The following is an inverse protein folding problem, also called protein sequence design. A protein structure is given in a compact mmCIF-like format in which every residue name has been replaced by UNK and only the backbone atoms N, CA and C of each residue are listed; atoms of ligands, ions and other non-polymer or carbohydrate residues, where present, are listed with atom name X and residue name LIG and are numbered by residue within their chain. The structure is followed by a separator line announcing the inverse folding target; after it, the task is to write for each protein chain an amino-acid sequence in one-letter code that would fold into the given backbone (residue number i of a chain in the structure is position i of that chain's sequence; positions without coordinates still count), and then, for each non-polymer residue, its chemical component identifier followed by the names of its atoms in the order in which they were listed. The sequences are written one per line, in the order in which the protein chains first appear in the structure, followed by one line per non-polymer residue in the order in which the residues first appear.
data_IF_379048034022
#
_entry.id   IF_379048034022
#
_cell.length_a   1.000
_cell.length_b   1.000
_cell.length_c   1.000
_cell.angle_alpha   90.00
_cell.angle_beta   90.00
_cell.angle_gamma   90.00
#
_symmetry.space_group_name_H-M   'P 1'
#
loop_
_entity.id
_entity.type
_entity.pdbx_description
1 polymer ?
#
# COMPACT_ATOMS: atom_id res chain seq x y z
N UNK A 1 -18.06 -25.57 21.18
CA UNK A 1 -17.07 -24.28 20.74
C UNK A 1 -15.88 -24.64 21.66
N UNK A 2 -16.09 -24.07 23.13
CA UNK A 2 -14.82 -23.86 24.47
C UNK A 2 -13.93 -24.93 23.63
N UNK A 3 -14.55 -26.25 23.86
CA UNK A 3 -13.54 -27.44 23.62
C UNK A 3 -12.72 -27.45 22.39
N UNK A 4 -13.58 -27.04 21.24
CA UNK A 4 -12.74 -27.13 19.87
C UNK A 4 -11.76 -25.99 19.61
N UNK A 5 -12.00 -24.60 20.02
CA UNK A 5 -11.00 -23.95 20.50
C UNK A 5 -10.14 -24.09 21.68
N UNK A 6 -10.07 -24.62 22.26
CA UNK A 6 -9.07 -25.53 22.94
C UNK A 6 -8.27 -26.42 22.37
N UNK A 7 -8.77 -27.65 22.00
CA UNK A 7 -8.35 -28.50 20.92
C UNK A 7 -7.01 -27.92 19.71
N UNK A 8 -8.11 -26.69 19.25
CA UNK A 8 -7.27 -26.59 17.62
C UNK A 8 -5.99 -25.52 18.39
N UNK A 9 -6.32 -24.76 19.31
CA UNK A 9 -5.20 -24.09 20.04
C UNK A 9 -3.94 -24.86 20.15
N UNK A 10 -4.18 -26.08 21.03
CA UNK A 10 -3.09 -26.98 21.75
C UNK A 10 -2.39 -28.20 20.29
N UNK A 11 -3.51 -28.38 19.56
CA UNK A 11 -3.15 -29.44 18.64
C UNK A 11 -2.04 -29.00 17.37
N UNK A 12 -2.01 -27.51 17.35
CA UNK A 12 -1.53 -26.81 16.15
C UNK A 12 -0.15 -25.87 16.81
N UNK A 13 0.93 -25.96 16.08
CA UNK A 13 1.97 -25.38 16.21
C UNK A 13 2.34 -23.87 16.51
N UNK A 14 2.79 -23.77 17.40
CA UNK A 14 2.45 -22.01 17.93
C UNK A 14 2.81 -20.95 17.19
N UNK A 15 3.46 -21.27 15.98
CA UNK A 15 3.68 -20.36 14.87
C UNK A 15 3.79 -21.00 13.99
N UNK A 16 2.75 -21.42 13.22
CA UNK A 16 2.98 -22.45 12.14
C UNK A 16 3.36 -21.73 10.51
N UNK A 17 3.95 -22.30 10.09
CA UNK A 17 4.60 -21.74 8.48
C UNK A 17 3.61 -21.78 6.93
N UNK A 18 3.37 -21.10 6.78
CA UNK A 18 2.47 -21.11 5.73
C UNK A 18 1.01 -20.85 5.82
N UNK A 19 0.37 -21.13 4.65
CA UNK A 19 -1.18 -20.87 4.46
C UNK A 19 -2.06 -22.04 5.46
N UNK A 20 -2.14 -23.44 4.72
CA UNK A 20 -2.26 -24.19 5.28
C UNK A 20 -1.38 -25.13 7.14
N UNK A 21 -0.77 -24.22 7.45
CA UNK A 21 -0.04 -23.96 8.65
C UNK A 21 -1.03 -23.41 9.87
N UNK A 22 -1.55 -22.09 8.90
CA UNK A 22 -2.34 -21.05 10.07
C UNK A 22 -3.57 -21.61 10.60
N UNK A 23 -4.23 -22.41 9.12
CA UNK A 23 -5.89 -22.80 8.98
C UNK A 23 -6.76 -23.29 10.21
N UNK A 24 -5.60 -23.93 10.88
CA UNK A 24 -6.62 -24.31 12.11
C UNK A 24 -6.49 -22.96 13.08
N UNK A 25 -5.65 -22.29 12.88
CA UNK A 25 -5.68 -21.39 13.78
C UNK A 25 -6.89 -20.49 13.67
N UNK A 26 -6.78 -19.48 11.78
CA UNK A 26 -8.06 -19.16 11.24
C UNK A 26 -9.48 -19.97 11.83
N UNK A 27 -9.43 -21.28 11.79
CA UNK A 27 -10.47 -22.22 12.45
C UNK A 27 -10.84 -21.74 13.75
N UNK A 28 -10.12 -21.76 15.06
CA UNK A 28 -10.33 -21.19 16.43
C UNK A 28 -10.59 -20.14 16.69
N UNK A 29 -10.46 -19.21 15.89
CA UNK A 29 -11.25 -18.01 16.22
C UNK A 29 -12.55 -17.77 15.99
N UNK A 30 -13.58 -18.33 15.30
CA UNK A 30 -14.77 -18.47 15.58
C UNK A 30 -15.37 -18.97 16.76
N UNK A 31 -14.66 -20.12 17.06
CA UNK A 31 -15.23 -21.09 18.45
C UNK A 31 -14.24 -20.28 19.67
N UNK A 32 -13.30 -19.68 19.26
CA UNK A 32 -13.02 -18.70 20.75
C UNK A 32 -14.45 -17.67 20.62
N UNK A 33 -14.35 -16.60 19.82
CA UNK A 33 -15.52 -15.78 19.46
C UNK A 33 -16.56 -16.39 20.38
N UNK A 34 -17.48 -17.21 19.76
CA UNK A 34 -18.92 -18.34 20.00
C UNK A 34 -18.68 -18.82 21.21
N UNK A 35 -17.73 -19.20 22.31
CA UNK A 35 -17.32 -19.69 23.54
C UNK A 35 -17.46 -18.69 24.62
N UNK A 36 -17.06 -17.25 24.19
CA UNK A 36 -16.92 -16.00 24.62
C UNK A 36 -15.61 -15.54 25.11
N UNK A 37 -14.79 -15.99 24.32
CA UNK A 37 -13.20 -15.97 24.59
C UNK A 37 -12.90 -14.74 23.55
N UNK A 38 -13.13 -13.68 23.66
CA UNK A 38 -13.10 -12.86 22.26
C UNK A 38 -11.79 -12.43 23.06
N UNK A 39 -11.13 -12.30 23.76
CA UNK A 39 -9.36 -11.38 24.29
C UNK A 39 -8.55 -12.52 23.95
N UNK A 40 -9.09 -13.35 24.68
CA UNK A 40 -7.99 -14.79 23.93
C UNK A 40 -7.65 -15.04 22.94
N UNK A 41 -8.63 -14.96 22.24
CA UNK A 41 -8.77 -15.33 20.30
C UNK A 41 -8.02 -14.10 19.43
N UNK A 42 -8.82 -13.25 20.02
CA UNK A 42 -7.79 -11.51 19.20
C UNK A 42 -6.24 -12.12 19.91
N UNK A 43 -5.90 -11.75 21.57
CA UNK A 43 -4.72 -11.93 22.04
C UNK A 43 -3.35 -12.80 21.21
N UNK A 44 -4.02 -14.31 21.74
CA UNK A 44 -3.01 -15.20 22.14
C UNK A 44 -3.07 -15.96 20.49
N UNK A 45 -4.47 -15.95 19.72
CA UNK A 45 -4.43 -16.78 18.54
C UNK A 45 -4.25 -15.58 17.47
N UNK A 46 -5.04 -14.57 17.11
CA UNK A 46 -4.90 -13.47 16.05
C UNK A 46 -3.44 -12.37 16.17
N UNK A 47 -3.46 -12.27 16.99
CA UNK A 47 -2.07 -11.24 17.10
C UNK A 47 -1.04 -12.22 17.29
N UNK A 48 -1.23 -12.99 18.31
CA UNK A 48 0.63 -13.47 18.43
C UNK A 48 0.90 -14.41 17.31
N UNK A 49 -0.08 -15.69 16.93
CA UNK A 49 0.80 -16.83 16.73
C UNK A 49 -0.32 -16.52 15.06
N UNK A 50 -1.40 -15.93 14.47
CA UNK A 50 -1.67 -15.99 13.11
C UNK A 50 -0.49 -14.15 12.56
N UNK A 51 -0.84 -13.20 13.48
CA UNK A 51 -0.19 -11.78 12.81
C UNK A 51 1.05 -12.21 12.86
N UNK A 52 1.69 -12.40 13.83
CA UNK A 52 2.83 -12.69 14.55
C UNK A 52 3.50 -11.06 15.30
N UNK A 53 2.45 -10.30 15.59
CA UNK A 53 2.54 -9.13 16.17
C UNK A 53 1.89 -7.82 15.60
N UNK A 54 2.02 -6.59 16.25
CA UNK A 54 1.46 -5.82 15.88
C UNK A 54 2.40 -4.28 15.24
N UNK A 55 3.57 -4.88 14.81
CA UNK A 55 4.65 -3.74 14.55
C UNK A 55 5.28 -3.72 12.94
N UNK A 56 5.92 -2.76 12.47
CA UNK A 56 6.09 -2.50 10.70
C UNK A 56 6.22 -3.75 10.24
N UNK A 57 6.85 -4.98 10.98
CA UNK A 57 7.51 -6.26 10.44
C UNK A 57 6.35 -7.25 10.70
N UNK A 58 5.85 -6.95 10.81
CA UNK A 58 4.63 -8.03 11.56
C UNK A 58 3.93 -8.37 10.30
N UNK A 59 2.63 -8.98 11.03
CA UNK A 59 1.19 -9.07 10.19
C UNK A 59 1.30 -9.59 9.21
N UNK A 60 2.20 -11.32 9.63
CA UNK A 60 2.38 -12.49 9.02
C UNK A 60 1.63 -12.76 8.00
N UNK A 61 0.31 -13.11 8.38
CA UNK A 61 -0.63 -13.32 7.31
C UNK A 61 -1.01 -13.01 6.27
N UNK A 62 -0.82 -11.12 6.69
CA UNK A 62 -1.26 -10.24 5.44
C UNK A 62 0.38 -10.27 4.54
N UNK A 63 0.83 -9.59 5.13
CA UNK A 63 1.74 -8.62 4.41
C UNK A 63 2.78 -9.98 3.72
N UNK A 64 3.29 -11.09 4.45
CA UNK A 64 3.23 -12.35 4.13
C UNK A 64 3.33 -13.72 3.06
N UNK A 65 1.96 -13.76 3.80
CA UNK A 65 1.27 -14.74 2.49
C UNK A 65 0.08 -14.63 2.36
N UNK A 66 0.01 -13.13 1.82
CA UNK A 66 -1.19 -12.27 0.96
C UNK A 66 -2.76 -13.10 1.76
N UNK A 67 -2.91 -13.68 3.29
CA UNK A 67 -4.60 -14.47 3.16
C UNK A 67 -5.07 -13.05 3.65
N UNK A 68 -5.32 -11.56 2.77
CA UNK A 68 -6.53 -10.99 3.26
C UNK A 68 -7.67 -11.18 3.57
N UNK A 69 -8.17 -12.11 2.42
CA UNK A 69 -9.63 -12.72 2.87
C UNK A 69 -10.10 -13.32 4.03
N UNK A 70 -9.18 -14.26 4.84
CA UNK A 70 -8.94 -15.48 5.52
C UNK A 70 -8.35 -14.42 6.99
N UNK A 71 -7.96 -13.06 6.55
CA UNK A 71 -7.32 -12.04 8.13
C UNK A 71 -9.18 -11.51 8.50
N UNK A 72 -9.51 -10.66 7.05
CA UNK A 72 -10.72 -10.37 7.73
C UNK A 72 -12.17 -10.92 7.98
N UNK A 73 -12.15 -12.57 7.38
CA UNK A 73 -12.61 -13.11 7.82
C UNK A 73 -13.03 -13.74 9.38
N UNK A 74 -11.63 -13.34 9.63
CA UNK A 74 -11.16 -13.59 11.18
C UNK A 74 -11.47 -12.61 12.10
N UNK A 75 -11.20 -11.43 11.70
CA UNK A 75 -11.86 -10.09 12.03
C UNK A 75 -13.41 -9.76 12.02
N UNK A 76 -14.09 -10.27 11.13
CA UNK A 76 -15.31 -10.23 11.54
C UNK A 76 -16.12 -11.28 12.74
N UNK A 77 -15.55 -12.06 13.14
CA UNK A 77 -16.01 -12.79 14.43
C UNK A 77 -15.74 -11.87 15.44
N UNK A 78 -14.97 -10.76 15.47
CA UNK A 78 -15.12 -10.22 16.25
C UNK A 78 -16.24 -9.41 16.79
N UNK A 79 -16.97 -8.60 15.53
CA UNK A 79 -18.32 -8.21 15.48
C UNK A 79 -19.63 -8.69 15.90
N UNK A 80 -20.37 -7.97 16.42
CA UNK A 80 -21.79 -8.63 16.86
C UNK A 80 -22.73 -7.83 15.45
N UNK A 81 -22.61 -6.93 14.68
CA UNK A 81 -22.61 -6.46 13.77
C UNK A 81 -21.53 -5.91 12.52
N UNK A 82 -21.51 -6.39 11.37
CA UNK A 82 -20.21 -6.31 10.53
C UNK A 82 -20.01 -4.99 10.21
N UNK A 83 -18.60 -4.54 10.96
CA UNK A 83 -17.67 -3.39 10.60
C UNK A 83 -18.42 -1.95 11.56
N UNK A 84 -19.78 -2.17 12.08
CA UNK A 84 -20.39 -1.18 13.25
C UNK A 84 -20.08 -1.27 14.49
N UNK A 85 -20.58 -2.43 15.17
CA UNK A 85 -20.57 -3.00 16.60
C UNK A 85 -19.64 -4.36 16.51
N UNK A 86 -19.00 -4.37 17.90
CA UNK A 86 -18.05 -5.19 18.19
C UNK A 86 -18.57 -5.13 19.51
N UNK A 87 -18.16 -7.06 19.95
CA UNK A 87 -18.79 -7.82 21.01
C UNK A 87 -17.40 -6.24 22.07
N UNK A 88 -18.93 -6.36 23.41
CA UNK A 88 -18.71 -5.56 24.42
C UNK A 88 -17.43 -6.40 25.23
N UNK A 89 -16.81 -7.66 25.39
CA UNK A 89 -15.69 -7.99 26.19
C UNK A 89 -14.56 -7.75 25.22
N UNK A 90 -14.07 -7.14 24.50
CA UNK A 90 -13.08 -6.69 24.03
C UNK A 90 -12.79 -5.24 24.69
N UNK A 91 -11.55 -4.67 24.72
CA UNK A 91 -11.47 -3.35 25.07
C UNK A 91 -11.32 -2.26 24.59
N UNK A 92 -11.69 -1.43 25.02
CA UNK A 92 -11.73 0.20 23.78
C UNK A 92 -10.39 0.17 22.73
N UNK A 93 -9.44 0.29 23.11
CA UNK A 93 -8.30 -0.02 22.16
C UNK A 93 -8.40 -1.10 21.33
N UNK A 94 -8.53 -2.62 21.22
CA UNK A 94 -9.03 -3.24 20.88
C UNK A 94 -9.88 -3.26 19.72
N UNK A 95 -11.24 -2.71 20.22
CA UNK A 95 -12.02 -2.43 19.18
C UNK A 95 -12.07 -1.40 18.45
N UNK A 96 -11.27 -0.59 18.64
CA UNK A 96 -10.50 0.47 18.06
C UNK A 96 -9.92 0.55 16.94
N UNK A 97 -8.91 -0.90 17.10
CA UNK A 97 -7.82 -2.03 16.03
C UNK A 97 -8.26 -2.56 15.41
N UNK A 98 -9.23 -3.30 15.78
CA UNK A 98 -10.52 -3.97 14.66
C UNK A 98 -10.88 -3.41 13.76
N UNK A 99 -11.79 -2.02 14.17
CA UNK A 99 -12.22 -1.36 13.14
C UNK A 99 -11.51 -0.94 12.06
N UNK A 100 -10.12 -0.40 12.36
CA UNK A 100 -8.59 -0.28 11.46
C UNK A 100 -8.45 -1.24 10.29
N UNK A 101 -8.52 -2.56 11.16
CA UNK A 101 -8.11 -3.44 10.46
C UNK A 101 -8.77 -3.96 9.66
N UNK A 102 -10.47 -3.90 10.17
CA UNK A 102 -11.21 -4.27 9.03
C UNK A 102 -11.22 -2.97 7.73
N UNK A 103 -11.36 -2.27 7.87
CA UNK A 103 -11.38 -1.58 7.54
C UNK A 103 -10.36 -1.28 6.15
N UNK A 104 -8.69 -1.46 6.47
CA UNK A 104 -7.65 -2.08 5.58
C UNK A 104 -8.03 -2.77 4.80
N UNK A 105 -8.44 -4.48 5.38
CA UNK A 105 -8.68 -5.49 4.73
C UNK A 105 -9.93 -5.69 3.71
N UNK A 106 -10.63 -4.69 4.17
CA UNK A 106 -11.71 -4.79 2.97
C UNK A 106 -11.39 -3.27 1.81
N UNK A 107 -10.56 -2.27 2.04
CA UNK A 107 -9.90 -1.45 1.06
C UNK A 107 -9.20 -2.79 -0.04
N UNK A 108 -8.44 -3.22 0.83
CA UNK A 108 -7.41 -4.27 0.20
C UNK A 108 -8.05 -5.07 -0.52
N UNK A 109 -9.38 -5.43 -0.11
CA UNK A 109 -10.51 -6.88 -1.11
C UNK A 109 -11.53 -5.85 -2.14
N UNK A 110 -10.87 -4.71 -2.40
CA UNK A 110 -11.60 -3.64 -3.81
C UNK A 110 -13.27 -3.44 -2.71
N UNK A 111 -13.46 -3.47 -1.76
CA UNK A 111 -14.51 -3.20 -1.15
C UNK A 111 -14.53 -1.29 -0.46
N UNK A 112 -14.25 -0.51 -1.24
CA UNK A 112 -13.96 0.33 -0.51
C UNK A 112 -14.80 1.39 0.05
N UNK A 113 -16.03 1.32 -0.56
CA UNK A 113 -17.16 2.36 0.40
C UNK A 113 -17.40 1.35 1.99
N UNK A 114 -17.30 0.23 2.00
CA UNK A 114 -17.76 -0.55 2.93
C UNK A 114 -16.61 -0.36 4.03
N UNK A 115 -15.35 -0.11 3.69
CA UNK A 115 -14.04 0.27 4.87
C UNK A 115 -14.14 1.86 5.09
N UNK A 116 -14.87 2.69 4.62
CA UNK A 116 -15.17 3.94 5.00
C UNK A 116 -15.89 4.48 6.69
N UNK A 117 -16.96 3.66 6.91
CA UNK A 117 -17.14 4.17 8.27
C UNK A 117 -16.84 2.80 9.29
N UNK A 118 -16.07 1.70 9.04
CA UNK A 118 -14.83 1.32 10.35
C UNK A 118 -13.86 2.14 10.51
N UNK A 119 -13.52 2.56 9.59
CA UNK A 119 -12.03 3.56 9.64
C UNK A 119 -12.64 4.92 10.36
N UNK A 120 -13.21 5.71 10.27
CA UNK A 120 -14.56 6.72 10.93
C UNK A 120 -14.19 6.25 12.32
N UNK A 121 -15.13 5.64 12.90
CA UNK A 121 -15.11 4.99 13.74
C UNK A 121 -13.57 4.76 14.75
N UNK A 122 -13.42 3.97 13.99
CA UNK A 122 -11.60 3.81 14.49
C UNK A 122 -10.94 5.00 14.66
N UNK A 123 -10.50 5.88 14.05
CA UNK A 123 -10.37 7.55 14.61
C UNK A 123 -11.09 7.88 15.36
N UNK A 124 -12.09 8.21 15.33
CA UNK A 124 -12.65 8.70 16.48
C UNK A 124 -12.54 8.41 17.89
N UNK A 125 -12.46 7.11 17.81
CA UNK A 125 -12.40 6.11 18.83
C UNK A 125 -10.78 6.31 19.54
N UNK A 126 -10.03 6.54 18.87
CA UNK A 126 -8.46 6.86 18.99
C UNK A 126 -8.17 8.35 19.34
N UNK A 127 -9.01 9.46 18.68
CA UNK A 127 -8.82 10.64 19.61
C UNK A 127 -9.39 10.83 20.67
N UNK A 128 -10.75 10.02 21.30
CA UNK A 128 -11.59 9.92 22.67
C UNK A 128 -10.45 9.17 23.42
N UNK A 129 -9.32 8.48 22.98
CA UNK A 129 -8.91 7.76 24.26
C UNK A 129 -6.75 8.53 24.63
N UNK A 130 -7.44 9.50 23.07
CA UNK A 130 -5.74 10.26 23.48
C UNK A 130 -4.78 9.34 22.34
N UNK A 131 -4.85 8.59 22.19
CA UNK A 131 -3.71 7.59 21.18
C UNK A 131 -3.47 8.29 20.10
N UNK A 132 -2.50 9.52 20.17
CA UNK A 132 -2.65 10.02 18.88
C UNK A 132 -1.31 9.39 18.08
N UNK A 133 -0.69 8.51 18.50
CA UNK A 133 0.21 7.70 17.66
C UNK A 133 -0.73 6.60 16.53
N UNK A 134 -1.80 5.91 16.88
CA UNK A 134 -2.73 5.29 16.10
C UNK A 134 -3.64 6.48 15.48
N UNK A 135 -4.04 7.64 15.66
CA UNK A 135 -5.35 8.74 14.86
C UNK A 135 -4.20 8.28 13.70
N UNK A 136 -3.15 9.02 14.08
CA UNK A 136 -2.53 9.44 12.66
C UNK A 136 -2.18 7.80 11.61
N UNK A 137 -2.18 6.99 12.04
CA UNK A 137 -1.94 5.96 11.51
C UNK A 137 -3.58 5.54 10.63
N UNK A 138 -4.82 5.65 11.51
CA UNK A 138 -6.04 5.88 10.66
C UNK A 138 -6.07 6.41 9.88
N UNK A 139 -5.89 8.14 10.35
CA UNK A 139 -6.35 9.10 9.37
C UNK A 139 -5.23 8.71 8.18
N UNK A 140 -4.15 8.06 8.20
CA UNK A 140 -3.42 8.07 6.79
C UNK A 140 -4.28 6.72 5.82
N UNK A 141 -4.87 5.86 6.93
CA UNK A 141 -5.50 4.68 5.73
C UNK A 141 -6.56 5.43 5.14
N UNK A 142 -7.29 6.66 5.88
CA UNK A 142 -8.72 7.11 5.37
C UNK A 142 -8.45 8.35 4.40
N UNK A 143 -7.17 8.82 4.14
CA UNK A 143 -6.59 9.66 3.73
C UNK A 143 -6.23 8.41 2.25
N UNK A 144 -5.59 7.95 2.19
CA UNK A 144 -5.61 6.78 1.35
C UNK A 144 -6.77 5.83 0.12
N UNK A 145 -7.93 5.83 1.41
CA UNK A 145 -9.05 5.50 1.03
C UNK A 145 -10.24 6.49 -0.08
N UNK A 146 -9.59 7.90 0.67
CA UNK A 146 -10.41 8.63 -0.04
C UNK A 146 -10.10 9.01 -1.48
N UNK A 147 -8.52 8.92 -1.34
CA UNK A 147 -7.84 9.14 -3.11
C UNK A 147 -8.18 8.18 -3.67
N UNK A 148 -8.54 6.63 -3.18
CA UNK A 148 -8.94 6.15 -4.38
C UNK A 148 -10.36 6.05 -4.92
N UNK A 149 -11.19 6.85 -3.56
CA UNK A 149 -12.36 6.84 -4.17
C UNK A 149 -12.57 8.44 -4.60
N UNK A 150 -11.45 8.91 -5.02
CA UNK A 150 -11.77 10.13 -5.66
C UNK A 150 -12.14 11.36 -4.92
N UNK A 151 -12.14 11.40 -3.72
CA UNK A 151 -12.47 12.68 -2.59
C UNK A 151 -11.41 13.20 -2.40
N UNK A 152 -10.42 13.64 -3.01
CA UNK A 152 -9.34 14.73 -3.24
C UNK A 152 -9.27 15.73 -2.15
N UNK A 153 -10.50 16.40 -1.37
CA UNK A 153 -10.70 17.26 -0.61
C UNK A 153 -10.63 16.35 0.82
N UNK A 154 -11.73 15.37 0.85
CA UNK A 154 -11.42 14.62 2.21
C UNK A 154 -9.74 14.16 2.57
N UNK A 155 -9.16 13.53 1.04
CA UNK A 155 -8.08 13.06 1.71
C UNK A 155 -7.08 14.42 2.11
N UNK A 156 -7.51 15.04 1.59
CA UNK A 156 -6.26 16.60 2.20
C UNK A 156 -6.47 16.82 3.80
N UNK A 157 -7.69 16.56 4.05
CA UNK A 157 -8.09 16.92 5.26
C UNK A 157 -7.27 15.65 5.91
N UNK A 158 -7.86 14.76 6.24
CA UNK A 158 -7.27 13.79 6.63
C UNK A 158 -5.48 13.68 6.55
N UNK A 159 -4.92 14.17 5.43
CA UNK A 159 -3.51 14.24 5.39
C UNK A 159 -3.21 15.51 6.42
N UNK A 160 -3.83 16.48 6.50
CA UNK A 160 -3.17 17.26 7.32
C UNK A 160 -3.73 17.25 9.25
N UNK A 161 -4.66 16.14 9.42
CA UNK A 161 -4.52 15.62 10.60
C UNK A 161 -3.59 14.99 11.02
N UNK A 162 -2.74 14.39 10.34
CA UNK A 162 -1.83 13.14 10.09
C UNK A 162 -0.30 14.10 10.67
N UNK A 163 -0.26 15.34 10.42
CA UNK A 163 0.64 16.22 10.94
C UNK A 163 0.57 16.64 12.13
N UNK A 164 -0.40 17.23 12.42
CA UNK A 164 -1.10 17.54 14.02
C UNK A 164 -1.09 16.26 15.19
N UNK A 165 -1.61 14.75 14.49
CA UNK A 165 -1.65 13.84 15.47
C UNK A 165 -0.36 13.44 15.64
N UNK A 166 0.98 13.37 14.46
CA UNK A 166 1.91 13.04 14.82
C UNK A 166 3.06 13.95 16.02
N UNK A 167 2.55 15.15 15.53
CA UNK A 167 3.05 16.53 16.75
C UNK A 167 2.76 15.93 17.94
N UNK A 168 1.22 15.60 18.38
CA UNK A 168 0.79 15.26 19.44
C UNK A 168 1.25 14.31 20.47
N UNK A 169 1.56 13.35 19.54
CA UNK A 169 1.97 11.95 19.54
C UNK A 169 3.46 12.00 20.58
N UNK A 170 4.41 13.21 19.74
CA UNK A 170 6.04 13.26 20.13
C UNK A 170 6.98 12.41 19.45
N UNK A 171 6.04 10.79 18.97
CA UNK A 171 6.83 10.05 18.08
C UNK A 171 7.04 10.33 16.60
N UNK A 172 8.63 10.76 16.17
CA UNK A 172 8.61 10.76 14.82
C UNK A 172 8.74 9.47 14.69
N UNK A 173 9.14 8.65 14.67
CA UNK A 173 10.35 7.57 14.26
C UNK A 173 9.37 6.40 13.75
N UNK A 174 7.94 6.41 13.65
CA UNK A 174 6.74 5.47 13.11
C UNK A 174 6.12 5.92 12.10
N UNK A 175 6.22 6.93 12.33
CA UNK A 175 5.01 8.12 11.07
C UNK A 175 5.74 8.71 10.13
N UNK A 176 6.91 8.15 9.27
CA UNK A 176 7.18 8.80 8.10
C UNK A 176 6.48 8.39 6.85
N UNK A 177 5.48 6.90 7.38
CA UNK A 177 4.57 5.91 6.35
C UNK A 177 3.84 7.18 5.60
N UNK A 178 3.01 7.27 7.37
CA UNK A 178 1.83 8.08 6.99
C UNK A 178 1.65 9.65 6.41
N UNK A 179 3.15 10.58 6.55
CA UNK A 179 3.31 11.23 6.35
C UNK A 179 3.49 11.23 4.72
N UNK A 180 3.89 10.33 4.03
CA UNK A 180 4.07 10.16 3.14
C UNK A 180 2.53 10.13 1.87
N UNK A 181 1.03 9.95 2.70
CA UNK A 181 0.09 10.10 2.31
C UNK A 181 -0.44 11.66 2.08
N UNK A 182 0.04 12.33 2.90
CA UNK A 182 -0.45 13.59 2.81
C UNK A 182 0.17 14.21 1.67
N UNK A 183 1.93 13.85 1.49
CA UNK A 183 2.97 14.31 0.37
C UNK A 183 2.51 13.40 -1.25
N UNK A 184 1.65 12.68 -1.28
CA UNK A 184 0.94 11.92 -2.29
C UNK A 184 -0.50 12.24 -2.36
N UNK A 185 -1.33 12.77 -1.32
CA UNK A 185 -2.61 13.52 -1.90
C UNK A 185 -2.21 15.45 -2.20
N UNK A 186 -1.14 15.45 -1.82
CA UNK A 186 -0.98 17.13 -2.45
C UNK A 186 -0.36 16.59 -4.32
N UNK A 187 0.19 15.65 -4.16
CA UNK A 187 0.53 15.23 -5.61
C UNK A 187 -0.88 15.11 -6.40
N UNK A 188 -1.66 14.60 -6.01
CA UNK A 188 -2.64 13.96 -6.75
C UNK A 188 -3.47 14.97 -7.02
N UNK A 189 -3.57 16.26 -6.16
CA UNK A 189 -4.47 17.69 -6.41
C UNK A 189 -3.55 18.44 -7.10
N UNK A 190 -2.26 17.98 -7.80
CA UNK A 190 -1.97 18.65 -8.72
C UNK A 190 -0.49 19.62 -8.01
N UNK A 191 -0.30 19.88 -6.81
CA UNK A 191 0.39 20.71 -5.29
C UNK A 191 1.61 19.56 -5.47
N UNK A 192 2.68 20.33 -7.03
CA UNK A 192 3.80 19.08 -7.17
C UNK A 192 5.05 19.37 -6.62
N UNK A 193 5.42 20.36 -6.29
CA UNK A 193 6.32 21.51 -5.79
C UNK A 193 6.22 21.45 -4.29
N UNK A 194 5.06 21.32 -3.56
CA UNK A 194 4.77 21.35 -2.32
C UNK A 194 4.76 19.78 -1.87
N UNK A 195 4.28 18.92 -2.29
CA UNK A 195 4.45 17.65 -2.51
C UNK A 195 6.07 17.06 -2.48
N UNK A 196 6.94 17.43 -3.57
CA UNK A 196 8.53 17.11 -3.39
C UNK A 196 8.79 18.11 -2.61
N UNK A 197 8.63 19.03 -1.73
CA UNK A 197 9.19 19.31 -0.64
C UNK A 197 9.26 18.03 0.62
N UNK A 198 7.21 18.23 0.97
CA UNK A 198 7.40 17.21 1.85
C UNK A 198 7.98 15.48 1.75
N UNK A 199 8.41 15.34 0.46
CA UNK A 199 8.79 14.00 0.15
C UNK A 199 10.32 14.17 0.70
N UNK A 200 10.76 15.22 0.08
CA UNK A 200 12.42 15.18 0.25
C UNK A 200 12.64 15.26 2.01
N UNK A 201 11.96 16.09 2.77
CA UNK A 201 11.73 16.65 4.06
C UNK A 201 11.51 15.08 5.06
N UNK A 202 10.93 14.12 4.12
CA UNK A 202 10.31 12.66 4.86
C UNK A 202 12.17 11.73 4.60
N UNK A 203 12.67 12.15 3.71
CA UNK A 203 13.65 11.11 2.66
C UNK A 203 14.69 11.73 3.93
N UNK A 204 15.39 12.70 3.82
CA UNK A 204 15.92 13.24 4.99
C UNK A 204 15.64 13.21 6.60
N UNK A 205 14.74 13.10 7.17
CA UNK A 205 14.32 12.02 8.48
C UNK A 205 14.68 10.74 8.33
N UNK A 206 14.06 9.97 7.07
CA UNK A 206 14.36 9.17 7.23
C UNK A 206 16.05 8.26 7.16
N UNK A 207 16.80 8.94 6.37
CA UNK A 207 17.81 8.85 6.27
C UNK A 207 18.48 8.93 7.71
N UNK A 208 18.42 9.71 8.74
CA UNK A 208 18.95 10.19 9.92
C UNK A 208 18.93 8.66 10.83
N UNK A 209 17.00 8.54 11.07
CA UNK A 209 17.18 7.41 11.34
C UNK A 209 17.56 6.08 10.96
N UNK A 210 17.80 5.87 9.59
CA UNK A 210 17.86 4.37 9.16
C UNK A 210 19.28 5.02 7.75
N UNK A 211 20.43 5.02 8.38
CA UNK A 211 21.29 4.91 7.49
C UNK A 211 21.98 4.10 6.73
N UNK A 212 21.48 3.11 7.02
CA UNK A 212 21.41 1.27 6.49
C UNK A 212 20.62 1.19 5.03
N UNK A 213 19.53 2.40 5.22
CA UNK A 213 18.38 2.43 4.18
C UNK A 213 18.09 3.94 4.30
N UNK A 214 18.57 4.53 3.31
CA UNK A 214 18.75 5.87 3.34
C UNK A 214 17.23 6.68 2.66
N UNK A 215 16.97 5.56 1.65
CA UNK A 215 15.95 5.80 0.64
C UNK A 215 14.71 5.75 1.18
N UNK A 216 13.58 6.27 1.17
CA UNK A 216 12.21 6.14 1.28
C UNK A 216 11.86 4.32 0.45
N UNK A 217 10.85 3.94 0.95
CA UNK A 217 10.72 2.62 0.42
C UNK A 217 9.96 1.90 0.54
N UNK A 218 9.30 0.83 0.33
CA UNK A 218 7.59 0.39 0.60
C UNK A 218 6.71 1.58 0.12
N UNK A 219 5.40 1.86 0.69
CA UNK A 219 4.67 2.48 0.50
C UNK A 219 5.10 4.13 -0.09
N UNK A 220 5.84 4.87 0.86
CA UNK A 220 5.90 6.07 1.09
C UNK A 220 7.38 6.17 -0.53
N UNK A 221 8.53 4.78 -0.66
CA UNK A 221 9.22 5.15 -1.83
C UNK A 221 8.18 5.04 -2.88
N UNK A 222 7.58 4.36 -3.39
CA UNK A 222 6.03 4.21 -4.27
C UNK A 222 5.82 5.38 -4.70
N UNK A 223 5.31 5.97 -3.74
CA UNK A 223 4.60 7.62 -3.72
C UNK A 223 5.68 8.72 -4.23
N UNK A 224 6.62 8.55 -3.54
CA UNK A 224 7.84 9.32 -4.05
C UNK A 224 8.63 9.23 -5.66
N UNK A 225 8.36 8.02 -5.66
CA UNK A 225 8.68 7.24 -6.85
C UNK A 225 7.43 7.82 -8.45
N UNK A 226 6.15 7.62 -7.76
CA UNK A 226 5.32 8.19 -8.65
C UNK A 226 5.18 9.90 -8.89
N UNK A 227 5.67 10.23 -8.08
CA UNK A 227 5.41 12.12 -8.27
C UNK A 227 6.60 12.00 -9.12
N UNK A 228 8.02 11.19 -8.65
CA UNK A 228 8.90 11.65 -9.67
C UNK A 228 8.61 11.28 -11.23
N UNK A 229 8.36 10.25 -11.36
CA UNK A 229 7.81 10.12 -12.65
C UNK A 229 6.47 10.93 -13.33
N UNK A 230 6.02 11.55 -12.73
CA UNK A 230 4.59 12.21 -13.29
C UNK A 230 4.87 13.34 -14.17
N UNK A 231 6.24 13.51 -14.60
CA UNK A 231 6.65 14.44 -15.86
C UNK A 231 7.10 13.49 -16.75
N UNK A 232 7.75 12.61 -16.55
CA UNK A 232 8.06 11.85 -17.81
C UNK A 232 6.85 10.73 -18.19
N UNK A 233 5.75 10.66 -17.68
CA UNK A 233 4.84 9.71 -17.71
C UNK A 233 4.01 11.30 -18.58
N UNK A 234 3.80 12.38 -18.45
CA UNK A 234 2.96 13.24 -19.55
C UNK A 234 3.25 13.02 -20.54
N UNK A 235 4.97 13.31 -20.68
CA UNK A 235 5.54 12.87 -22.35
C UNK A 235 5.42 11.86 -22.80
N UNK A 236 5.23 10.70 -21.96
CA UNK A 236 4.98 9.68 -22.86
C UNK A 236 3.27 9.70 -22.75
N UNK A 237 2.52 10.15 -22.53
CA UNK A 237 1.10 10.10 -23.26
C UNK A 237 1.25 10.74 -24.43
N UNK A 238 2.02 12.10 -23.69
CA UNK A 238 2.10 13.22 -25.20
C UNK A 238 2.53 12.14 -26.65
N UNK A 239 3.57 11.41 -26.55
CA UNK A 239 4.29 10.56 -27.30
C UNK A 239 3.12 9.30 -28.02
N UNK A 240 2.07 9.09 -26.99
CA UNK A 240 1.92 8.13 -27.57
C UNK A 240 0.00 8.52 -28.70
N UNK A 241 -0.49 9.85 -28.06
CA UNK A 241 -1.17 10.65 -28.44
C UNK A 241 -1.16 11.11 -29.82
N UNK A 242 0.10 11.68 -30.12
CA UNK A 242 0.58 12.75 -31.18
C UNK A 242 0.44 11.71 -32.39
N UNK A 243 0.48 10.75 -32.71
CA UNK A 243 0.09 10.11 -33.88
C UNK A 243 -1.62 9.55 -34.09
N UNK A 244 -2.50 10.58 -32.77
CA UNK A 244 -4.11 10.26 -32.78
C UNK A 244 -4.26 11.93 -33.57
N UNK A 245 -3.66 12.69 -33.29
CA UNK A 245 -3.63 14.29 -34.33
C UNK A 245 -4.48 14.95 -32.80
N UNK A 246 -4.14 14.46 -31.62
CA UNK A 246 -4.52 14.97 -30.32
C UNK A 246 -3.37 15.94 -29.74
N UNK A 247 -3.46 17.46 -29.37
CA UNK A 247 -3.04 18.36 -28.91
C UNK A 247 -2.91 18.27 -27.61
N UNK A 248 -2.14 18.38 -26.54
CA UNK A 248 -2.66 18.26 -25.24
C UNK A 248 -1.89 19.82 -24.99
N UNK A 249 -2.48 20.65 -23.88
CA UNK A 249 -2.41 21.94 -23.95
C UNK A 249 -1.46 21.92 -22.94
N UNK A 250 -0.44 22.41 -22.94
CA UNK A 250 0.96 22.55 -21.35
C UNK A 250 2.23 22.65 -22.13
N UNK A 251 2.87 23.75 -21.94
CA UNK A 251 3.99 24.34 -22.24
C UNK A 251 4.75 23.79 -21.05
N UNK A 252 5.60 22.03 -21.73
CA UNK A 252 6.56 21.72 -20.83
C UNK A 252 7.88 22.08 -21.43
N UNK A 253 8.48 23.14 -21.38
CA UNK A 253 9.53 23.68 -22.01
C UNK A 253 11.00 23.02 -21.41
N UNK A 254 10.68 21.77 -20.90
CA UNK A 254 11.86 20.95 -20.42
C UNK A 254 12.48 20.14 -21.41
N UNK A 255 13.76 19.80 -21.44
CA UNK A 255 14.34 18.67 -22.99
C UNK A 255 14.11 17.77 -22.23
N UNK A 256 14.39 16.62 -23.67
CA UNK A 256 14.14 15.35 -23.64
C UNK A 256 14.75 14.73 -22.72
N UNK A 257 16.28 15.19 -22.45
CA UNK A 257 17.26 14.33 -21.83
C UNK A 257 16.87 14.79 -19.77
N UNK A 258 15.95 15.44 -19.31
CA UNK A 258 15.85 15.67 -18.05
C UNK A 258 14.73 14.61 -17.97
N UNK A 259 13.62 14.18 -18.78
CA UNK A 259 12.87 13.17 -18.49
C UNK A 259 13.46 11.40 -18.52
N UNK A 260 14.54 11.21 -19.51
CA UNK A 260 15.36 10.06 -19.17
C UNK A 260 15.71 10.15 -17.98
N UNK A 261 16.59 11.36 -17.19
CA UNK A 261 17.31 11.46 -16.32
C UNK A 261 16.39 11.63 -14.97
N UNK A 262 15.08 11.62 -15.01
CA UNK A 262 14.19 11.18 -14.26
C UNK A 262 14.01 9.78 -13.99
N UNK A 263 13.37 9.26 -15.02
CA UNK A 263 13.40 7.42 -15.11
C UNK A 263 14.49 6.81 -14.74
N UNK A 264 15.80 6.99 -14.86
CA UNK A 264 17.38 6.20 -14.46
C UNK A 264 17.12 6.70 -12.85
N UNK A 265 16.79 7.45 -12.38
CA UNK A 265 16.52 7.98 -11.40
C UNK A 265 15.57 7.32 -10.30
N UNK A 266 14.44 7.10 -10.80
CA UNK A 266 13.45 6.01 -10.00
C UNK A 266 14.28 4.37 -10.27
N UNK A 267 14.40 4.36 -11.46
CA UNK A 267 14.89 2.72 -11.64
C UNK A 267 16.33 2.65 -10.92
N UNK A 268 17.02 3.64 -10.41
CA UNK A 268 17.91 3.19 -9.18
C UNK A 268 17.61 2.75 -7.89
N UNK A 269 16.47 3.95 -7.22
CA UNK A 269 15.66 4.09 -6.40
C UNK A 269 15.07 2.90 -6.03
N UNK A 270 14.56 2.19 -7.08
CA UNK A 270 12.89 1.06 -7.16
C UNK A 270 14.03 0.09 -6.92
N UNK A 271 15.47 -0.11 -7.44
CA UNK A 271 15.79 -1.34 -7.56
C UNK A 271 16.63 -1.79 -5.72
N UNK A 272 16.50 -0.09 -5.45
CA UNK A 272 17.12 -0.52 -3.94
C UNK A 272 15.88 -0.38 -3.24
N UNK A 273 14.94 -0.04 -2.77
CA UNK A 273 13.54 -0.65 -2.57
C UNK A 273 13.08 -1.99 -2.76
N UNK A 274 13.07 -2.34 -3.81
CA UNK A 274 12.63 -3.71 -4.06
C UNK A 274 13.97 -4.74 -3.31
N UNK A 275 14.96 -4.65 -2.86
CA UNK A 275 15.93 -5.50 -2.46
C UNK A 275 15.76 -5.27 -0.99
N UNK A 276 15.31 -4.24 -0.69
CA UNK A 276 14.85 -4.19 0.79
C UNK A 276 13.45 -4.76 1.26
N UNK A 277 12.32 -4.63 0.44
CA UNK A 277 11.16 -5.57 0.44
C UNK A 277 11.51 -6.98 0.22
N UNK A 278 12.17 -7.59 -1.25
CA UNK A 278 12.16 -8.40 -1.02
C UNK A 278 12.51 -9.59 0.12
N UNK A 279 13.86 -8.68 1.04
CA UNK A 279 14.62 -9.44 1.76
C UNK A 279 13.17 -9.42 3.68
N UNK A 280 12.52 -8.49 3.19
CA UNK A 280 11.35 -7.79 4.28
C UNK A 280 10.30 -9.04 3.77
N UNK A 281 9.99 -9.70 2.84
CA UNK A 281 8.60 -10.50 1.82
C UNK A 281 7.36 -9.79 2.31
N UNK A 282 7.57 -8.37 1.70
CA UNK A 282 6.46 -7.90 1.52
C UNK A 282 5.57 -7.92 0.33
N UNK A 283 5.10 -8.75 0.18
CA UNK A 283 4.04 -8.73 -1.52
C UNK A 283 3.62 -8.03 -1.92
N UNK A 284 3.42 -6.90 -1.29
CA UNK A 284 2.73 -5.75 -2.01
C UNK A 284 3.58 -4.65 -2.01
N UNK A 285 4.65 -4.74 -1.61
CA UNK A 285 5.78 -3.61 -1.92
C UNK A 285 6.36 -4.07 -2.77
N UNK A 286 6.53 -5.69 -3.19
CA UNK A 286 7.57 -5.91 -3.91
C UNK A 286 6.57 -5.96 -6.03
N UNK A 287 5.32 -5.99 -6.03
CA UNK A 287 4.49 -5.80 -6.63
C UNK A 287 4.39 -4.41 -7.04
N UNK A 288 4.41 -3.08 -5.97
CA UNK A 288 4.55 -1.94 -6.54
C UNK A 288 5.85 -1.61 -6.93
N UNK A 289 6.86 -2.03 -6.34
CA UNK A 289 8.35 -1.35 -7.15
C UNK A 289 8.38 -1.77 -8.22
N UNK A 290 7.77 -3.19 -8.46
CA UNK A 290 7.66 -3.92 -10.22
C UNK A 290 7.08 -2.85 -10.79
N UNK A 291 6.06 -2.73 -10.51
CA UNK A 291 5.29 -1.26 -11.35
C UNK A 291 5.56 -0.57 -11.49
N UNK A 292 6.69 0.24 -10.30
CA UNK A 292 7.35 0.97 -10.72
C UNK A 292 8.41 1.03 -11.94
N UNK A 293 9.30 0.30 -11.38
CA UNK A 293 10.24 -0.27 -12.40
C UNK A 293 9.80 -0.24 -13.93
N UNK A 294 8.43 -1.15 -13.89
CA UNK A 294 7.70 -1.42 -15.58
C UNK A 294 7.57 0.19 -16.07
N UNK A 295 6.83 1.19 -15.23
CA UNK A 295 6.52 2.30 -16.26
C UNK A 295 7.83 3.40 -16.15
N UNK A 296 9.00 3.35 -15.23
CA UNK A 296 10.11 3.91 -15.65
C UNK A 296 10.60 3.24 -16.99
N UNK A 297 10.94 2.10 -17.51
CA UNK A 297 11.41 1.62 -18.24
C UNK A 297 10.38 2.25 -19.74
N UNK A 298 9.05 1.89 -19.55
CA UNK A 298 8.25 2.13 -20.36
C UNK A 298 8.09 3.83 -20.82
N UNK A 299 8.01 4.75 -19.96
CA UNK A 299 7.86 6.10 -20.20
C UNK A 299 9.80 6.53 -20.68
N UNK A 300 10.69 6.01 -20.29
CA UNK A 300 11.77 6.05 -21.15
C UNK A 300 11.85 5.73 -22.08
N UNK A 301 11.10 4.56 -22.95
CA UNK A 301 11.20 4.13 -23.53
C UNK A 301 10.62 4.85 -24.72
N UNK A 302 9.36 5.70 -24.18
CA UNK A 302 8.48 6.51 -25.12
C UNK A 302 9.30 7.58 -25.47
N UNK A 303 10.02 8.58 -24.75
CA UNK A 303 10.07 9.59 -24.31
C UNK A 303 11.64 9.34 -25.40
N UNK A 304 12.26 8.33 -25.30
CA UNK A 304 13.60 8.36 -26.64
C UNK A 304 13.76 7.36 -27.68
N UNK A 305 12.46 8.06 -28.66
CA UNK A 305 12.33 7.45 -29.91
C UNK A 305 13.36 7.31 -30.78
N UNK A 306 14.83 8.48 -30.80
CA UNK A 306 15.63 7.95 -31.36
C UNK A 306 16.78 7.19 -30.90
N UNK A 307 16.80 6.32 -29.94
CA UNK A 307 18.25 5.93 -29.13
C UNK A 307 18.03 4.78 -29.65
N UNK A 308 19.79 3.98 -29.19
CA UNK A 308 20.03 2.80 -30.52
C UNK A 308 18.98 1.60 -29.85
N UNK A 309 18.57 1.47 -31.39
CA UNK A 309 17.61 -0.09 -31.00
C UNK A 309 17.57 -1.01 -30.40
N UNK A 310 18.96 -1.50 -30.28
CA UNK A 310 19.09 -2.51 -29.31
C UNK A 310 19.28 -2.36 -27.87
N UNK A 311 19.08 -1.15 -27.57
CA UNK A 311 19.27 -0.52 -25.88
C UNK A 311 17.68 -0.20 -25.91
N UNK A 312 17.10 0.03 -26.88
CA UNK A 312 15.38 0.52 -26.75
C UNK A 312 14.73 -0.99 -26.79
N UNK A 313 14.88 -2.06 -27.32
CA UNK A 313 14.20 -3.15 -27.10
C UNK A 313 14.78 -3.98 -25.99
N UNK A 314 15.56 -4.00 -25.37
CA UNK A 314 15.61 -4.23 -23.84
C UNK A 314 14.78 -3.48 -22.74
N UNK A 315 14.73 -2.42 -22.87
CA UNK A 315 14.56 -1.36 -22.41
C UNK A 315 12.66 -1.59 -22.00
N UNK A 316 12.03 -2.03 -23.40
CA UNK A 316 10.82 -2.46 -23.78
C UNK A 316 10.54 -3.88 -23.31
N UNK A 317 11.57 -4.58 -23.50
CA UNK A 317 11.58 -6.21 -22.73
C UNK A 317 11.21 -6.07 -21.37
N UNK A 318 12.07 -5.30 -20.72
CA UNK A 318 12.09 -4.83 -19.10
C UNK A 318 10.92 -4.50 -18.94
N UNK A 319 10.21 -3.36 -19.40
CA UNK A 319 8.62 -2.72 -19.25
C UNK A 319 8.11 -3.94 -18.92
N UNK A 320 7.77 -5.29 -19.72
CA UNK A 320 6.83 -5.81 -20.12
C UNK A 320 7.50 -6.55 -18.77
N UNK A 321 8.20 -7.85 -18.76
CA UNK A 321 8.85 -8.60 -17.48
C UNK A 321 7.82 -7.95 -15.87
N UNK A 322 8.72 -6.64 -15.96
CA UNK A 322 8.37 -5.87 -14.53
C UNK A 322 6.82 -5.73 -14.64
N UNK A 323 6.13 -5.17 -15.17
CA UNK A 323 4.66 -5.20 -15.47
C UNK A 323 4.23 -6.50 -15.13
N UNK A 324 4.35 -7.65 -15.67
CA UNK A 324 3.68 -8.60 -15.56
C UNK A 324 4.03 -9.36 -13.52
N UNK A 325 5.31 -9.29 -13.55
CA UNK A 325 5.76 -9.47 -12.02
C UNK A 325 4.70 -8.44 -10.80
N UNK A 326 4.34 -7.19 -11.82
CA UNK A 326 3.70 -6.17 -10.49
C UNK A 326 2.46 -6.66 -10.79
N UNK A 327 1.48 -7.39 -11.74
CA UNK A 327 0.69 -7.95 -12.08
C UNK A 327 0.59 -8.87 -11.11
N UNK A 328 1.00 -9.76 -10.91
CA UNK A 328 1.06 -11.10 -10.42
C UNK A 328 0.98 -11.12 -9.03
N UNK A 329 2.06 -10.21 -8.85
CA UNK A 329 2.80 -10.31 -7.25
C UNK A 329 1.32 -9.21 -6.49
N UNK A 330 0.77 -8.53 -7.23
CA UNK A 330 -0.23 -7.63 -6.33
C UNK A 330 -1.48 -8.62 -6.45
N UNK A 331 -1.62 -9.40 -7.45
CA UNK A 331 -2.75 -10.41 -7.10
C UNK A 331 -2.39 -11.54 -5.86
N UNK A 332 -1.33 -12.04 -5.96
CA UNK A 332 -0.51 -12.92 -4.58
C UNK A 332 -0.83 -11.83 -3.35
N UNK A 333 -0.06 -10.73 -3.25
CA UNK A 333 -0.57 -10.15 -2.21
C UNK A 333 -1.83 -9.62 -1.57
N UNK A 334 -3.18 -10.23 -2.40
CA UNK A 334 -4.45 -9.75 -2.33
C UNK A 334 -5.17 -8.44 -2.51
N UNK A 335 -3.91 -7.35 -3.05
CA UNK A 335 -4.26 -6.06 -3.29
C UNK A 335 -4.61 -5.77 -4.29
N UNK A 336 -5.98 -5.58 -4.22
CA UNK A 336 -6.78 -5.60 -5.22
C UNK A 336 -7.16 -4.03 -5.61
N UNK A 337 -6.79 -3.43 -5.13
CA UNK A 337 -6.71 -1.88 -5.03
C UNK A 337 -6.13 -0.97 -5.81
N UNK A 338 -4.56 -1.83 -6.40
CA UNK A 338 -3.45 -1.49 -6.73
C UNK A 338 -3.29 -2.41 -8.02
N UNK A 339 -4.02 -3.67 -8.07
CA UNK A 339 -4.29 -4.11 -9.45
C UNK A 339 -4.54 -3.48 -10.91
N UNK A 340 -6.12 -2.14 -10.44
CA UNK A 340 -5.94 -1.27 -11.94
C UNK A 340 -5.01 -0.64 -12.78
N UNK A 341 -3.88 -0.22 -11.96
CA UNK A 341 -3.04 0.49 -12.17
C UNK A 341 -1.50 -0.42 -12.88
N UNK A 342 -1.75 -1.28 -12.44
CA UNK A 342 -1.04 -2.42 -12.96
C UNK A 342 -1.47 -2.57 -14.59
N UNK A 343 -2.82 -3.51 -14.21
CA UNK A 343 -3.27 -3.74 -15.70
C UNK A 343 -3.23 -2.63 -16.61
N UNK A 344 -3.81 -1.22 -16.47
CA UNK A 344 -3.54 -0.16 -17.30
C UNK A 344 -2.40 0.05 -17.67
N UNK A 345 -1.24 0.05 -16.86
CA UNK A 345 0.24 0.23 -17.51
C UNK A 345 0.78 -0.94 -18.48
N UNK A 346 0.06 -2.02 -18.00
CA UNK A 346 0.51 -3.44 -18.62
C UNK A 346 -0.56 -3.13 -20.45
N UNK A 347 -1.75 -3.16 -20.43
CA UNK A 347 -2.31 -2.90 -21.14
C UNK A 347 -2.20 -2.03 -22.39
N UNK A 348 -1.37 -0.52 -21.52
CA UNK A 348 -0.87 -0.03 -22.38
C UNK A 348 0.92 0.04 -22.83
N UNK A 349 1.64 -0.73 -22.40
CA UNK A 349 2.80 -1.49 -22.80
C UNK A 349 2.55 -2.43 -24.07
N UNK A 350 1.18 -2.99 -23.74
CA UNK A 350 0.85 -4.10 -24.95
C UNK A 350 0.50 -3.50 -26.26
N UNK A 351 -0.26 -2.32 -26.48
CA UNK A 351 -1.09 -1.12 -27.49
C UNK A 351 0.74 -0.91 -28.08
N UNK A 352 1.83 -0.49 -27.48
CA UNK A 352 2.76 0.59 -28.11
C UNK A 352 3.77 -0.60 -28.44
N UNK A 353 3.57 -2.05 -28.34
CA UNK A 353 4.40 -3.47 -28.62
C UNK A 353 3.81 -4.01 -29.79
N UNK A 354 2.43 -3.42 -30.25
CA UNK A 354 1.71 -3.82 -31.47
C UNK A 354 0.75 -5.52 -31.03
N UNK A 355 0.88 -5.68 -29.70
CA UNK A 355 -0.28 -7.43 -28.83
C UNK A 355 -1.66 -6.14 -28.54
N UNK A 356 -2.51 -5.88 -29.78
CA UNK A 356 -3.88 -4.76 -29.33
C UNK A 356 -4.50 -6.48 -28.53
N UNK A 357 -4.56 -7.44 -29.31
CA UNK A 357 -5.93 -8.44 -28.69
C UNK A 357 -4.86 -8.89 -27.24
N UNK A 358 -4.13 -8.59 -26.88
CA UNK A 358 -3.26 -8.85 -25.38
C UNK A 358 -3.78 -7.76 -24.28
N UNK A 359 -4.28 -6.48 -25.05
CA UNK A 359 -4.01 -5.00 -24.56
C UNK A 359 -5.63 -4.78 -23.29
#
# INVERSE_FOLDING_TARGET
HRRVFEYLCKSTEHRPDGVDGLAPLFQAIPHGCHAGLHRQALSEVYTDRILRGKGYNDFYSSKKLGTIGADLGAVACFFEQPWSRLSPNLTPADQAWLLNDAGHYLRNLGRMTEAVEPQRAALEMRIEQEDWTSAAVVAGNLSELALTLGDMAFAIREGEQIIDYTERSGEWGGHWMFRASYADARHQVGERDEAGQLFADLETRHARERPSDPRLYSFPGFRYCDLLLSRAERVAWQATLSGTGFQPAGDDSHGQDDHVTDCDQVTERSNEALAIVERLHHLVSIGLDHLTLGRAALYRWLANPAGPQNSRAETLDAAGQHLGAAVDGLRDAGASHHIPRGLLTRAWWRQVTGDVPGA
#
